data_IF_508273842278
#
_entry.id   IF_508273842278
#
_cell.length_a   1.000
_cell.length_b   1.000
_cell.length_c   1.000
_cell.angle_alpha   90.00
_cell.angle_beta   90.00
_cell.angle_gamma   90.00
#
_symmetry.space_group_name_H-M   'P 1'
#
loop_
_entity.id
_entity.type
_entity.pdbx_description
1 polymer ?
#
# COMPACT_ATOMS: atom_id res chain seq x y z
N UNK A 1 -36.05 -5.27 1.55
CA UNK A 1 -35.07 -4.55 2.17
C UNK A 1 -33.85 -5.07 2.84
N UNK A 2 -32.88 -5.76 2.47
CA UNK A 2 -31.75 -6.30 3.46
C UNK A 2 -30.23 -5.67 2.20
N UNK A 3 -29.83 -4.29 3.09
CA UNK A 3 -28.92 -3.59 2.72
C UNK A 3 -28.20 -2.59 3.93
N UNK A 4 -28.64 -3.42 5.28
CA UNK A 4 -28.01 -2.58 6.26
C UNK A 4 -26.93 -3.14 7.61
N UNK A 5 -26.99 -4.85 6.79
CA UNK A 5 -25.61 -5.56 7.48
C UNK A 5 -24.58 -5.47 6.78
N UNK A 6 -24.48 -5.17 5.39
CA UNK A 6 -22.92 -5.16 4.97
C UNK A 6 -21.89 -4.41 5.15
N UNK A 7 -22.42 -2.81 5.29
CA UNK A 7 -21.75 -1.93 5.91
C UNK A 7 -20.76 -1.73 7.23
N UNK A 8 -21.57 -2.55 8.43
CA UNK A 8 -21.20 -2.66 9.54
C UNK A 8 -19.90 -3.48 9.48
N UNK A 9 -19.40 -4.58 8.84
CA UNK A 9 -18.99 -5.67 9.14
C UNK A 9 -17.88 -5.30 8.01
N UNK A 10 -17.75 -4.39 7.18
CA UNK A 10 -16.38 -4.10 5.87
C UNK A 10 -16.46 -3.13 5.76
N UNK A 11 -15.23 -2.67 5.04
CA UNK A 11 -14.76 -1.80 4.72
C UNK A 11 -13.85 -1.77 3.35
N UNK A 12 -14.66 -0.36 2.54
CA UNK A 12 -14.09 -0.59 1.08
C UNK A 12 -12.67 0.36 1.22
N UNK A 13 -11.71 -0.65 0.69
CA UNK A 13 -10.55 -0.34 0.45
C UNK A 13 -9.76 0.39 -0.35
N UNK A 14 -9.19 1.41 -0.15
CA UNK A 14 -8.30 1.91 -1.59
C UNK A 14 -7.78 0.93 -1.95
N UNK A 15 -7.39 1.55 -3.65
CA UNK A 15 -6.51 0.73 -4.22
C UNK A 15 -5.82 2.06 -5.24
N UNK A 16 -4.07 1.54 -5.54
CA UNK A 16 -3.42 2.34 -6.34
C UNK A 16 -3.48 1.63 -7.74
N UNK A 17 -3.66 2.72 -8.52
CA UNK A 17 -3.92 2.44 -9.80
C UNK A 17 -2.54 2.30 -10.32
N UNK A 18 -2.04 1.93 -11.19
CA UNK A 18 -0.56 2.53 -11.96
C UNK A 18 -0.84 2.08 -13.39
N UNK A 19 -0.38 3.37 -13.98
CA UNK A 19 -0.77 3.43 -15.75
C UNK A 19 0.60 3.48 -16.15
N UNK A 20 0.89 3.21 -16.94
CA UNK A 20 2.07 3.39 -17.63
C UNK A 20 1.77 3.92 -19.49
N UNK A 21 1.89 5.25 -19.58
CA UNK A 21 1.86 5.41 -20.93
C UNK A 21 0.02 5.84 -20.80
N UNK A 22 -0.59 6.06 -19.98
CA UNK A 22 -1.71 6.21 -19.58
C UNK A 22 -2.94 4.72 -19.70
N UNK A 23 -1.94 3.49 -19.72
CA UNK A 23 -2.76 2.63 -19.75
C UNK A 23 -2.63 1.73 -18.30
N UNK A 24 -3.51 1.74 -18.08
CA UNK A 24 -3.64 0.62 -16.70
C UNK A 24 -2.90 -0.74 -16.98
N UNK A 25 -1.89 -0.71 -16.09
CA UNK A 25 -0.92 -1.90 -16.24
C UNK A 25 -1.50 -2.36 -15.17
N UNK A 26 -1.64 -2.43 -13.70
CA UNK A 26 -1.96 -3.71 -12.53
C UNK A 26 -2.27 -2.07 -11.76
N UNK A 27 -2.84 -3.13 -10.83
CA UNK A 27 -3.07 -2.07 -8.90
C UNK A 27 -2.65 -2.73 -7.75
N UNK A 28 -1.83 -1.86 -6.93
CA UNK A 28 -1.57 -2.47 -5.23
C UNK A 28 -2.81 -2.10 -4.47
N UNK A 29 -2.73 -2.97 -3.37
CA UNK A 29 -3.89 -2.49 -2.20
C UNK A 29 -2.88 -2.03 -1.43
N UNK A 30 -1.90 -2.22 -0.96
CA UNK A 30 -0.96 -1.05 0.17
C UNK A 30 -0.28 -0.32 -0.46
N UNK A 31 0.56 -0.76 -0.98
CA UNK A 31 1.84 -0.16 -1.50
C UNK A 31 2.83 -0.31 -3.17
N UNK A 32 2.92 0.39 -3.04
CA UNK A 32 3.82 0.63 -5.09
C UNK A 32 5.23 1.36 -4.98
N UNK A 33 6.15 0.27 -4.60
CA UNK A 33 7.34 0.87 -4.81
C UNK A 33 7.84 0.75 -6.48
N UNK A 34 8.79 1.59 -6.45
CA UNK A 34 9.88 2.18 -7.46
C UNK A 34 10.73 1.92 -7.28
N UNK A 35 11.37 0.63 -7.75
CA UNK A 35 13.41 0.58 -7.39
C UNK A 35 13.71 0.59 -9.47
N UNK A 36 15.36 0.96 -8.94
CA UNK A 36 16.04 0.64 -9.99
C UNK A 36 16.57 -0.62 -10.57
N UNK A 37 16.34 -1.88 -9.40
CA UNK A 37 16.37 -3.36 -9.58
C UNK A 37 15.72 -3.47 -10.81
N UNK A 38 16.11 -3.83 -12.19
CA UNK A 38 15.70 -4.47 -13.02
C UNK A 38 15.57 -6.16 -12.90
N UNK A 39 16.29 -6.78 -12.31
CA UNK A 39 16.38 -8.24 -12.02
C UNK A 39 15.14 -9.01 -11.06
N UNK A 40 14.65 -9.91 -11.48
CA UNK A 40 13.31 -10.09 -11.46
C UNK A 40 14.13 -11.97 -10.79
N UNK A 41 14.43 -11.59 -9.60
CA UNK A 41 14.67 -13.07 -8.75
C UNK A 41 14.40 -12.85 -7.37
N UNK A 42 13.95 -13.63 -6.68
CA UNK A 42 13.17 -13.75 -5.23
C UNK A 42 13.83 -13.16 -4.10
N UNK A 43 15.22 -12.80 -4.41
CA UNK A 43 15.94 -12.21 -3.33
C UNK A 43 16.45 -10.45 -3.14
N UNK A 44 16.12 -9.84 -4.13
CA UNK A 44 16.61 -8.35 -4.39
C UNK A 44 15.70 -7.30 -4.37
N UNK A 45 14.75 -7.05 -3.45
CA UNK A 45 13.89 -5.76 -2.65
C UNK A 45 14.22 -5.66 -1.68
N UNK A 46 15.46 -5.68 -0.95
CA UNK A 46 15.88 -4.92 -0.08
C UNK A 46 16.98 -4.34 0.49
N UNK A 47 17.51 -3.35 -0.88
CA UNK A 47 18.15 -2.47 -0.95
C UNK A 47 17.90 -1.35 -0.67
N UNK A 48 17.30 -0.57 0.30
CA UNK A 48 17.00 0.84 -0.01
C UNK A 48 17.36 2.08 -0.26
N UNK A 49 18.98 1.67 -0.67
CA UNK A 49 19.50 2.39 -1.55
C UNK A 49 19.12 2.62 -2.88
N UNK A 50 17.92 1.30 -3.24
CA UNK A 50 18.16 1.49 -4.47
C UNK A 50 16.49 1.95 -5.07
N UNK A 51 15.84 2.12 -4.14
CA UNK A 51 14.65 3.01 -4.18
C UNK A 51 14.39 4.14 -3.67
N UNK A 52 13.16 4.42 -5.16
CA UNK A 52 13.23 5.62 -5.43
C UNK A 52 11.90 6.10 -4.99
N UNK A 53 11.05 5.37 -5.09
CA UNK A 53 9.35 6.00 -4.32
C UNK A 53 8.42 5.07 -3.77
N UNK A 54 8.28 5.79 -3.17
CA UNK A 54 6.93 4.46 -2.38
C UNK A 54 5.48 5.49 -2.65
N UNK A 55 4.71 4.67 -3.12
CA UNK A 55 3.56 5.26 -2.61
C UNK A 55 2.49 3.92 -2.03
N UNK A 56 2.04 4.74 -0.88
CA UNK A 56 1.46 3.68 0.12
C UNK A 56 -0.08 4.25 0.18
N UNK A 57 -1.61 3.46 -0.13
CA UNK A 57 -2.33 3.78 0.20
C UNK A 57 -3.49 3.73 1.68
N UNK A 58 -2.26 3.13 2.59
CA UNK A 58 -2.23 3.43 3.69
C UNK A 58 -0.71 2.74 4.34
N UNK A 59 -0.11 3.39 5.45
CA UNK A 59 0.85 3.16 6.17
C UNK A 59 0.90 3.87 8.05
N UNK A 60 1.50 2.70 8.33
CA UNK A 60 2.08 2.70 9.70
C UNK A 60 3.27 2.49 10.65
N UNK A 61 4.04 3.00 11.24
CA UNK A 61 5.44 2.79 11.65
C UNK A 61 5.54 1.29 12.22
N UNK A 62 4.13 0.41 12.86
CA UNK A 62 4.22 -0.74 13.46
C UNK A 62 3.41 -1.82 12.57
N UNK A 63 3.48 -1.86 11.37
CA UNK A 63 3.50 -2.47 10.27
C UNK A 63 5.38 -2.78 9.35
N UNK A 64 5.62 -3.69 8.63
CA UNK A 64 6.23 -4.05 8.22
C UNK A 64 6.50 -4.19 6.65
N UNK A 65 7.62 -3.83 6.25
CA UNK A 65 7.97 -3.82 4.54
C UNK A 65 8.11 -2.07 3.94
N UNK A 66 7.96 -1.94 3.44
CA UNK A 66 7.92 -0.86 2.42
C UNK A 66 6.70 0.06 2.98
N UNK A 67 5.48 -0.01 3.05
CA UNK A 67 4.50 0.40 3.63
C UNK A 67 5.15 0.73 5.15
N UNK A 68 5.98 0.64 6.12
CA UNK A 68 6.38 0.74 6.78
C UNK A 68 7.38 2.01 7.16
N UNK A 69 8.23 2.36 5.74
CA UNK A 69 9.31 3.25 5.91
C UNK A 69 8.25 4.28 5.42
N UNK A 70 7.08 4.36 4.39
CA UNK A 70 6.31 5.29 4.41
C UNK A 70 5.58 5.88 5.62
N UNK A 71 5.26 4.73 6.65
CA UNK A 71 4.51 4.97 7.87
C UNK A 71 5.66 5.86 9.08
N UNK A 72 6.58 5.36 8.84
CA UNK A 72 7.53 6.64 9.32
C UNK A 72 7.62 7.71 8.95
N UNK A 73 7.46 7.84 8.18
CA UNK A 73 7.37 9.34 7.20
C UNK A 73 5.70 10.15 8.08
N UNK A 74 4.90 9.53 8.08
CA UNK A 74 3.07 9.79 8.09
C UNK A 74 2.72 8.41 8.18
N UNK A 75 1.54 9.00 8.90
CA UNK A 75 0.86 7.79 9.29
C UNK A 75 -0.62 8.09 8.18
N UNK A 76 -1.27 7.26 7.01
CA UNK A 76 -2.35 7.19 6.83
C UNK A 76 -3.06 5.76 6.87
N UNK A 77 -4.48 5.93 7.56
CA UNK A 77 -5.18 4.75 8.01
C UNK A 77 -5.96 4.36 6.63
N UNK A 78 -6.62 2.77 7.01
CA UNK A 78 -7.52 2.51 6.00
C UNK A 78 -8.69 3.66 5.81
N UNK A 79 -8.96 4.34 6.20
CA UNK A 79 -9.84 4.74 7.00
C UNK A 79 -10.06 6.90 6.33
N UNK A 80 -8.78 6.98 6.03
CA UNK A 80 -8.39 7.65 5.80
C UNK A 80 -8.59 8.52 3.86
N UNK A 81 -9.15 9.31 3.95
CA UNK A 81 -9.51 9.72 1.76
C UNK A 81 -7.71 10.62 1.28
N UNK A 82 -7.07 9.74 1.85
CA UNK A 82 -5.54 10.18 1.39
C UNK A 82 -4.82 9.18 0.97
N UNK A 83 -3.70 9.17 0.53
CA UNK A 83 -2.52 8.23 0.47
C UNK A 83 -1.31 8.83 0.72
N UNK A 84 0.05 8.29 1.25
CA UNK A 84 1.42 8.82 1.04
C UNK A 84 1.89 8.53 -0.18
N UNK A 85 2.86 9.56 -0.95
CA UNK A 85 4.11 9.69 -1.55
C UNK A 85 5.23 9.19 -0.94
N UNK A 86 6.43 8.64 -0.99
CA UNK A 86 7.50 8.66 -0.23
C UNK A 86 9.13 8.89 -1.75
N UNK A 87 9.69 9.90 -1.77
CA UNK A 87 10.70 9.75 -2.27
C UNK A 87 11.77 9.55 -1.32
N UNK A 88 12.80 8.34 -1.92
CA UNK A 88 13.57 7.98 -1.47
C UNK A 88 15.00 7.92 -1.95
N UNK A 89 16.00 8.16 -1.67
CA UNK A 89 17.30 8.33 -1.84
C UNK A 89 18.68 8.87 -1.45
N UNK A 90 19.51 8.95 -1.99
CA UNK A 90 21.12 10.18 -1.35
C UNK A 90 20.59 11.33 -0.59
N UNK A 91 20.58 11.89 0.10
CA UNK A 91 20.59 12.84 0.51
C UNK A 91 19.27 12.81 1.60
N UNK A 92 18.49 14.09 2.05
CA UNK A 92 17.70 14.30 2.92
C UNK A 92 17.44 14.06 3.95
N UNK A 93 16.52 13.69 4.67
CA UNK A 93 16.48 13.30 6.19
C UNK A 93 16.57 11.75 6.02
N UNK A 94 17.28 11.09 7.37
CA UNK A 94 17.45 9.94 7.83
C UNK A 94 16.42 9.30 8.36
N UNK A 95 15.61 8.16 8.19
CA UNK A 95 14.90 7.44 9.02
C UNK A 95 15.20 6.00 9.48
N UNK A 96 14.71 5.40 10.46
CA UNK A 96 14.91 4.02 10.43
C UNK A 96 13.48 3.30 10.52
N UNK A 97 13.60 2.64 9.29
CA UNK A 97 12.15 1.63 9.59
C UNK A 97 12.37 0.29 9.20
N UNK A 98 11.04 -0.51 10.15
CA UNK A 98 10.91 -1.71 9.54
C UNK A 98 10.79 -2.25 8.35
N UNK A 99 12.00 -2.44 7.27
CA UNK A 99 11.92 -3.39 6.31
C UNK A 99 11.26 -4.71 5.96
N UNK A 100 11.72 -5.30 7.31
CA UNK A 100 11.73 -6.96 7.81
C UNK A 100 11.53 -7.05 8.89
N UNK A 101 11.09 -8.70 9.23
CA UNK A 101 10.34 -9.16 10.31
C UNK A 101 12.46 -9.32 11.27
N UNK A 102 12.79 -7.82 12.61
CA UNK A 102 13.78 -8.14 13.07
C UNK A 102 14.57 -7.05 12.53
N UNK A 103 14.35 -6.48 11.12
CA UNK A 103 15.16 -5.67 10.67
C UNK A 103 14.91 -4.18 10.94
N UNK A 104 15.96 -3.48 11.28
CA UNK A 104 15.72 -1.77 11.10
C UNK A 104 17.08 -1.48 10.19
N UNK A 105 16.28 -0.87 9.10
CA UNK A 105 17.14 -0.14 8.14
C UNK A 105 17.02 1.47 8.11
N UNK A 106 17.97 2.44 7.93
CA UNK A 106 18.31 3.37 7.83
C UNK A 106 17.96 3.91 6.21
N UNK A 107 16.88 4.53 5.96
CA UNK A 107 16.06 5.37 4.78
C UNK A 107 16.86 6.65 4.60
N UNK A 108 17.14 7.12 3.42
CA UNK A 108 17.18 8.94 3.16
C UNK A 108 16.04 9.06 2.23
N UNK A 109 15.16 9.98 2.96
CA UNK A 109 14.10 10.39 2.49
C UNK A 109 14.26 11.44 1.98
N UNK A 110 14.37 12.02 1.00
CA UNK A 110 14.28 13.29 -0.13
C UNK A 110 12.60 14.35 -0.36
N UNK A 111 11.47 13.50 -0.08
CA UNK A 111 10.57 14.67 0.02
C UNK A 111 9.40 13.31 0.52
N UNK A 112 7.95 14.08 0.94
CA UNK A 112 6.75 13.62 1.17
C UNK A 112 5.78 14.14 0.70
N UNK A 113 4.74 13.76 0.49
CA UNK A 113 3.55 14.37 -0.44
C UNK A 113 2.36 13.33 0.02
N UNK A 114 1.48 14.06 1.33
CA UNK A 114 -0.06 13.88 1.05
C UNK A 114 -0.66 13.58 -0.22
N UNK A 115 -1.15 13.00 -0.58
CA UNK A 115 -2.24 12.87 -2.27
C UNK A 115 -3.40 12.81 -1.54
N UNK A 116 -4.33 13.90 -2.20
CA UNK A 116 -5.74 13.38 -1.96
C UNK A 116 -6.64 12.19 -2.74
N UNK A 117 -7.02 11.69 -2.97
CA UNK A 117 -7.94 10.85 -3.76
C UNK A 117 -8.45 11.09 -4.98
N UNK A 118 -8.12 10.34 -6.05
CA UNK A 118 -7.98 10.51 -7.37
C UNK A 118 -6.86 11.81 -7.66
N UNK A 119 -5.79 12.52 -6.94
CA UNK A 119 -4.17 13.42 -7.47
C UNK A 119 -3.96 12.03 -7.98
N UNK A 120 -3.01 12.66 -8.95
CA UNK A 120 -2.34 11.70 -9.71
C UNK A 120 -0.35 12.36 -9.32
N UNK A 121 -0.06 11.12 -9.06
CA UNK A 121 1.88 11.43 -8.74
C UNK A 121 2.39 10.71 -9.61
N UNK A 122 3.02 11.62 -11.00
CA UNK A 122 3.48 11.03 -12.10
C UNK A 122 5.25 11.30 -12.11
N UNK A 123 5.61 10.66 -12.67
CA UNK A 123 6.53 10.92 -13.52
C UNK A 123 7.41 10.20 -14.74
N UNK A 124 8.26 11.10 -15.55
CA UNK A 124 8.54 10.08 -16.36
C UNK A 124 9.83 9.38 -16.42
N UNK A 125 10.24 8.41 -16.77
CA UNK A 125 10.92 7.78 -16.93
C UNK A 125 12.54 7.94 -16.85
N UNK A 126 13.35 8.31 -17.00
CA UNK A 126 15.15 8.16 -17.40
C UNK A 126 15.72 6.66 -17.10
N UNK A 127 14.97 5.96 -16.59
CA UNK A 127 16.11 5.20 -17.12
C UNK A 127 15.17 3.89 -16.75
N UNK A 128 15.58 2.39 -16.69
CA UNK A 128 14.89 1.08 -16.55
C UNK A 128 14.50 1.24 -15.15
N UNK A 129 12.76 0.74 -14.75
CA UNK A 129 12.91 0.84 -13.01
C UNK A 129 11.67 -0.54 -13.18
N UNK A 130 11.32 -0.92 -12.10
CA UNK A 130 10.74 -2.43 -11.90
C UNK A 130 9.89 -1.42 -10.70
N UNK A 131 8.56 -1.75 -10.86
CA UNK A 131 7.18 -1.20 -9.77
C UNK A 131 6.91 -2.40 -9.01
N UNK A 132 6.99 -2.70 -7.90
CA UNK A 132 6.44 -3.87 -7.22
C UNK A 132 5.23 -3.35 -6.11
N UNK A 133 4.05 -4.37 -6.71
CA UNK A 133 3.29 -4.40 -5.85
C UNK A 133 2.44 -5.00 -5.09
N UNK A 134 2.51 -4.19 -4.08
CA UNK A 134 1.98 -5.28 -2.99
C UNK A 134 3.39 -6.27 -2.32
N UNK A 135 4.84 -6.16 -2.76
CA UNK A 135 5.58 -7.21 -3.06
C UNK A 135 5.62 -8.44 -3.48
N UNK A 136 4.34 -8.79 -4.60
CA UNK A 136 3.72 -9.75 -4.82
C UNK A 136 4.11 -9.71 -6.58
N UNK A 137 3.60 -8.55 -7.24
CA UNK A 137 3.58 -8.29 -8.35
C UNK A 137 4.53 -7.15 -8.75
N UNK A 138 4.81 -7.12 -10.34
CA UNK A 138 5.69 -6.38 -10.50
C UNK A 138 5.30 -5.85 -12.06
N UNK A 139 5.74 -4.31 -12.43
CA UNK A 139 5.54 -4.06 -13.68
C UNK A 139 6.84 -3.35 -14.15
N UNK A 140 7.18 -3.50 -15.78
CA UNK A 140 8.48 -3.07 -15.77
C UNK A 140 7.93 -1.82 -16.57
N UNK A 141 8.95 -0.76 -16.07
CA UNK A 141 8.89 0.64 -16.50
C UNK A 141 10.76 0.87 -17.53
N UNK A 142 10.41 1.44 -18.90
CA UNK A 142 11.35 1.77 -19.78
C UNK A 142 11.85 3.09 -19.90
N UNK A 143 13.04 3.31 -20.13
CA UNK A 143 13.76 4.94 -20.70
C UNK A 143 11.74 5.66 -21.69
N UNK A 144 12.23 6.85 -21.12
CA UNK A 144 10.99 7.32 -21.55
C UNK A 144 9.21 7.48 -21.17
N UNK A 145 9.04 6.37 -20.40
CA UNK A 145 7.75 6.02 -20.32
C UNK A 145 6.63 6.82 -19.23
N UNK A 146 5.92 8.00 -18.98
CA UNK A 146 5.51 7.91 -18.45
C UNK A 146 4.57 7.41 -17.25
N UNK A 147 5.26 7.34 -16.05
CA UNK A 147 4.80 6.54 -14.96
C UNK A 147 3.70 7.58 -14.08
N UNK A 148 2.01 6.82 -14.02
CA UNK A 148 1.24 7.86 -13.05
C UNK A 148 0.55 6.77 -12.07
N UNK A 149 0.78 6.90 -10.57
CA UNK A 149 0.11 6.73 -9.65
C UNK A 149 -1.30 7.31 -9.48
N UNK A 150 -2.17 6.60 -9.11
CA UNK A 150 -3.41 7.27 -8.76
C UNK A 150 -3.90 6.47 -7.46
N UNK A 151 -4.55 7.41 -6.13
CA UNK A 151 -5.06 5.96 -5.24
C UNK A 151 -6.65 6.80 -5.09
N UNK A 152 -7.16 5.55 -5.06
CA UNK A 152 -9.08 5.49 -4.94
C UNK A 152 -9.63 4.79 -4.22
N UNK A 153 -10.33 5.46 -3.93
CA UNK A 153 -11.33 4.14 -2.79
C UNK A 153 -12.29 3.44 -3.43
N UNK A 154 -12.06 2.70 -5.07
CA UNK A 154 -12.66 1.61 -5.89
C UNK A 154 -12.01 -0.10 -5.55
N UNK A 155 -10.88 0.04 -4.27
CA UNK A 155 -10.80 -0.96 -3.68
C UNK A 155 -11.70 -2.19 -3.42
N UNK A 156 -11.04 -2.89 -3.45
CA UNK A 156 -12.38 -4.52 -2.83
C UNK A 156 -12.41 -4.31 -1.65
N UNK A 157 -14.26 -4.46 -1.44
CA UNK A 157 -14.35 -5.05 -0.16
C UNK A 157 -13.73 -5.99 1.01
N UNK A 158 -13.14 -5.09 2.34
CA UNK A 158 -12.58 -5.97 3.18
C UNK A 158 -13.29 -6.35 3.84
N UNK A 159 -13.83 -7.46 4.70
CA UNK A 159 -14.21 -7.43 5.89
C UNK A 159 -13.22 -6.96 7.26
N UNK A 160 -14.27 -6.52 8.63
CA UNK A 160 -13.32 -5.99 9.67
C UNK A 160 -13.53 -7.11 10.69
N UNK A 161 -12.63 -7.79 10.79
CA UNK A 161 -12.76 -9.25 11.29
C UNK A 161 -13.43 -9.13 12.72
N UNK A 162 -12.78 -8.03 14.06
CA UNK A 162 -13.41 -7.70 14.99
C UNK A 162 -15.11 -7.44 15.24
N UNK A 163 -15.02 -6.72 13.99
CA UNK A 163 -16.67 -6.05 13.68
C UNK A 163 -17.43 -6.99 13.58
N UNK A 164 -17.08 -7.93 12.36
CA UNK A 164 -17.78 -9.01 12.11
C UNK A 164 -18.41 -10.42 12.88
N UNK A 165 -17.43 -10.29 14.14
CA UNK A 165 -17.19 -11.70 15.25
C UNK A 165 -18.32 -11.17 16.06
N UNK A 166 -17.95 -9.57 16.61
CA UNK A 166 -18.28 -8.78 17.67
C UNK A 166 -20.13 -8.47 17.15
N UNK A 167 -20.83 -8.79 16.13
CA UNK A 167 -21.90 -8.75 15.45
C UNK A 167 -22.35 -10.35 15.16
N UNK A 168 -21.62 -11.28 15.11
CA UNK A 168 -22.13 -12.51 15.41
C UNK A 168 -22.45 -12.98 16.47
N UNK A 169 -21.54 -12.46 17.45
CA UNK A 169 -21.76 -12.37 18.92
C UNK A 169 -23.13 -11.82 19.57
N UNK A 170 -23.52 -10.74 19.35
CA UNK A 170 -24.56 -10.16 19.25
C UNK A 170 -25.79 -10.56 18.84
N UNK A 171 -25.80 -11.27 17.73
CA UNK A 171 -26.55 -12.16 16.73
C UNK A 171 -26.83 -13.62 17.21
N UNK A 172 -26.38 -14.34 18.80
CA UNK A 172 -26.09 -15.19 19.26
C UNK A 172 -26.00 -16.57 18.47
N UNK A 173 -24.51 -16.21 17.75
CA UNK A 173 -24.40 -17.09 16.46
C UNK A 173 -23.48 -18.01 16.92
N UNK A 174 -22.80 -18.15 18.19
CA UNK A 174 -21.58 -18.60 19.20
C UNK A 174 -22.48 -19.29 20.20
N UNK A 175 -23.80 -19.40 19.72
CA UNK A 175 -24.82 -20.43 21.43
C UNK A 175 -24.54 -21.46 20.49
N UNK A 176 -24.69 -22.50 21.48
CA UNK A 176 -25.14 -24.11 20.87
C UNK A 176 -26.36 -24.07 20.64
N UNK A 177 -26.91 -24.50 19.33
CA UNK A 177 -28.08 -24.91 18.70
C UNK A 177 -28.97 -25.74 19.93
N UNK A 178 -30.64 -25.14 20.48
CA UNK A 178 -31.01 -25.38 21.01
C UNK A 178 -30.68 -26.98 22.05
N UNK A 179 -30.59 -26.82 23.20
CA UNK A 179 -30.81 -28.05 24.03
C UNK A 179 -31.86 -28.93 23.73
N UNK A 180 -32.06 -30.08 23.09
CA UNK A 180 -32.79 -30.86 23.55
C UNK A 180 -32.60 -31.51 24.83
N UNK A 181 -33.37 -31.15 26.07
CA UNK A 181 -33.02 -31.84 27.17
C UNK A 181 -34.80 -31.87 27.92
#
# INVERSE_FOLDING_TARGET
MRASGTRRCCIRDKRIEVRVNGELRDIALIDAVVSDDYFAGARAIWDAERMRLIVASRCHPATIGFSAVAGVCGIVEDSDDCALAVELGRGGRRVIAPIAAGVLTEVGVRGVYRLELGQEFRFLSEARHMIALDGEREVRVDPGDEVTFTVLRNGPWRVLPRAALSEAARLGMFRPDKEEF
#
